data_IF_269709072037
#
_entry.id   IF_269709072037
#
_cell.length_a   1.000
_cell.length_b   1.000
_cell.length_c   1.000
_cell.angle_alpha   90.00
_cell.angle_beta   90.00
_cell.angle_gamma   90.00
#
_symmetry.space_group_name_H-M   'P 1'
#
loop_
_entity.id
_entity.type
_entity.pdbx_description
1 polymer ?
#
# COMPACT_ATOMS: atom_id res chain seq x y z
N UNK A 1 17.78 25.61 7.97
CA UNK A 1 18.36 24.31 8.38
C UNK A 1 19.97 24.73 8.15
N UNK A 2 20.98 24.15 9.12
CA UNK A 2 22.32 24.08 8.60
C UNK A 2 23.36 23.45 7.92
N UNK A 3 23.51 24.04 6.08
CA UNK A 3 24.02 23.14 5.19
C UNK A 3 24.69 21.91 5.88
N UNK A 4 25.83 22.55 7.16
CA UNK A 4 26.94 21.69 7.47
C UNK A 4 25.90 20.38 8.17
N UNK A 5 25.37 20.16 8.41
CA UNK A 5 24.74 19.32 9.65
C UNK A 5 23.84 18.19 8.73
N UNK A 6 23.38 19.00 7.60
CA UNK A 6 23.12 18.12 6.66
C UNK A 6 23.79 17.44 5.69
N UNK A 7 24.76 18.07 5.48
CA UNK A 7 25.99 17.29 5.17
C UNK A 7 26.83 15.96 5.68
N UNK A 8 27.13 16.53 7.19
CA UNK A 8 27.60 15.62 8.46
C UNK A 8 26.60 14.70 8.19
N UNK A 9 25.04 14.56 8.17
CA UNK A 9 24.31 13.28 8.37
C UNK A 9 24.43 12.49 7.04
N UNK A 10 24.67 13.17 5.76
CA UNK A 10 24.97 12.15 5.05
C UNK A 10 25.78 11.68 4.54
N UNK A 11 26.69 11.70 5.21
CA UNK A 11 28.08 10.63 5.31
C UNK A 11 27.97 10.16 6.45
N UNK A 12 27.26 10.19 7.39
CA UNK A 12 26.81 9.03 8.36
C UNK A 12 25.52 8.58 7.95
N UNK A 13 25.06 8.10 7.05
CA UNK A 13 23.38 7.64 6.86
C UNK A 13 23.21 8.36 4.86
N UNK A 14 24.54 8.11 4.21
CA UNK A 14 23.81 8.34 2.71
C UNK A 14 22.35 8.10 2.74
N UNK A 15 22.39 8.60 1.51
CA UNK A 15 20.74 8.36 0.61
C UNK A 15 20.96 6.67 0.13
N UNK A 16 20.14 6.07 0.02
CA UNK A 16 19.90 4.75 -1.00
C UNK A 16 19.04 4.76 -1.50
N UNK A 17 19.14 3.69 -2.84
CA UNK A 17 18.23 3.80 -3.45
C UNK A 17 17.51 2.85 -2.70
N UNK A 18 15.92 2.93 -3.12
CA UNK A 18 14.39 2.47 -1.99
C UNK A 18 14.58 1.09 -2.80
N UNK A 19 14.87 0.44 -3.98
CA UNK A 19 14.85 -0.74 -4.30
C UNK A 19 15.99 -1.38 -4.15
N UNK A 20 17.76 -1.31 -4.53
CA UNK A 20 18.06 -2.13 -4.53
C UNK A 20 19.36 -1.74 -3.10
N UNK A 21 19.14 -0.90 -2.49
CA UNK A 21 19.84 -0.27 -1.90
C UNK A 21 21.32 0.79 -1.62
N UNK A 22 21.66 0.44 -3.09
CA UNK A 22 23.23 0.88 -3.27
C UNK A 22 22.72 3.03 -2.48
N UNK A 23 24.21 2.85 -2.62
CA UNK A 23 23.93 4.70 -1.82
C UNK A 23 24.24 5.50 -3.48
N UNK A 24 23.55 6.33 -3.59
CA UNK A 24 23.20 7.49 -4.50
C UNK A 24 22.74 8.78 -3.85
N UNK A 25 23.27 9.84 -4.78
CA UNK A 25 23.73 11.33 -4.06
C UNK A 25 22.25 12.08 -3.94
N UNK A 26 21.30 12.32 -4.59
CA UNK A 26 19.74 13.46 -4.54
C UNK A 26 18.51 12.26 -4.88
N UNK A 27 18.69 11.25 -5.36
CA UNK A 27 18.03 10.58 -5.86
C UNK A 27 17.00 9.41 -4.69
N UNK A 28 15.50 9.31 -4.55
CA UNK A 28 15.25 8.52 -4.02
C UNK A 28 15.41 6.83 -4.73
N UNK A 29 16.22 6.47 -5.83
CA UNK A 29 15.93 5.29 -7.17
C UNK A 29 17.29 5.71 -8.14
N UNK A 30 18.14 4.60 -7.89
CA UNK A 30 19.04 4.57 -9.02
C UNK A 30 18.74 4.72 -10.37
N UNK A 31 19.13 5.03 -11.45
CA UNK A 31 19.31 4.74 -12.89
C UNK A 31 18.78 3.61 -13.44
N UNK A 32 19.86 2.87 -12.82
CA UNK A 32 19.46 1.30 -13.04
C UNK A 32 18.11 0.77 -12.63
N UNK A 33 17.86 0.97 -11.51
CA UNK A 33 16.72 0.49 -10.60
C UNK A 33 15.31 1.12 -11.62
N UNK A 34 15.38 2.40 -11.97
CA UNK A 34 14.29 3.00 -12.55
C UNK A 34 14.26 2.46 -13.88
N UNK A 35 15.06 2.13 -14.64
CA UNK A 35 14.89 1.34 -16.02
C UNK A 35 14.37 0.06 -16.22
N UNK A 36 14.73 -0.59 -14.78
CA UNK A 36 14.33 -2.51 -14.48
C UNK A 36 13.20 -2.46 -13.72
N UNK A 37 12.25 -1.77 -13.07
CA UNK A 37 11.33 -1.77 -12.10
C UNK A 37 10.62 -2.76 -13.18
N UNK A 38 10.12 -4.03 -12.81
CA UNK A 38 9.24 -5.19 -13.01
C UNK A 38 7.58 -4.19 -12.84
N UNK A 39 7.62 -2.96 -13.54
CA UNK A 39 6.09 -2.60 -13.97
C UNK A 39 4.91 -3.41 -14.63
N UNK A 40 4.05 -3.36 -14.27
CA UNK A 40 2.76 -4.11 -14.94
C UNK A 40 2.23 -3.26 -16.23
N UNK A 41 1.68 -3.51 -17.11
CA UNK A 41 1.32 -2.93 -18.60
C UNK A 41 0.21 -3.77 -19.09
N UNK A 42 -0.73 -2.54 -19.50
CA UNK A 42 -1.79 -2.61 -20.15
C UNK A 42 -2.42 -3.35 -19.13
N UNK A 43 -3.13 -4.43 -19.43
CA UNK A 43 -4.49 -5.56 -18.60
C UNK A 43 -3.53 -5.87 -17.45
N UNK A 44 -2.25 -5.85 -16.95
CA UNK A 44 -1.58 -6.57 -16.09
C UNK A 44 -2.03 -5.62 -15.35
N UNK A 45 -2.15 -4.06 -15.10
CA UNK A 45 -2.15 -3.56 -14.06
C UNK A 45 -3.47 -4.04 -13.25
N UNK A 46 -4.42 -4.29 -13.90
CA UNK A 46 -5.50 -5.12 -13.21
C UNK A 46 -5.85 -5.79 -12.24
N UNK A 47 -6.40 -6.16 -11.69
CA UNK A 47 -6.53 -7.31 -11.24
C UNK A 47 -8.14 -7.66 -10.14
N UNK A 48 -9.12 -8.58 -10.43
CA UNK A 48 -10.79 -8.99 -9.77
C UNK A 48 -10.28 -9.60 -8.74
N UNK A 49 -11.21 -8.98 -7.24
CA UNK A 49 -11.42 -9.50 -6.28
C UNK A 49 -12.87 -9.21 -5.97
N UNK A 50 -13.07 -10.12 -4.85
CA UNK A 50 -14.24 -10.18 -4.21
C UNK A 50 -14.76 -8.86 -3.97
N UNK A 51 -15.98 -8.39 -4.13
CA UNK A 51 -16.36 -7.02 -3.23
C UNK A 51 -15.65 -5.76 -3.53
N UNK A 52 -14.42 -6.20 -4.17
CA UNK A 52 -13.83 -4.69 -5.60
C UNK A 52 -14.37 -4.63 -6.87
N UNK A 53 -14.36 -2.82 -6.56
CA UNK A 53 -14.91 -2.83 -8.22
C UNK A 53 -13.75 -2.81 -9.47
N UNK A 54 -12.73 -2.46 -8.99
CA UNK A 54 -11.19 -2.26 -9.61
C UNK A 54 -9.80 -1.98 -8.95
N UNK A 55 -9.02 -3.07 -9.11
CA UNK A 55 -8.08 -2.82 -8.41
C UNK A 55 -7.09 -2.77 -9.25
N UNK A 56 -5.74 -1.94 -8.56
CA UNK A 56 -4.76 -1.78 -9.49
C UNK A 56 -3.30 -2.07 -8.61
N UNK A 57 -2.38 -2.62 -9.63
CA UNK A 57 -0.60 -1.98 -9.00
C UNK A 57 0.44 -1.90 -9.80
N UNK A 58 1.16 -0.53 -9.87
CA UNK A 58 2.04 -0.38 -10.63
C UNK A 58 3.31 -1.32 -10.55
N UNK A 59 3.39 -2.28 -9.86
CA UNK A 59 4.64 -3.56 -10.16
C UNK A 59 4.38 -4.59 -9.59
N UNK A 60 5.10 -5.38 -9.93
CA UNK A 60 5.35 -7.16 -9.63
C UNK A 60 6.04 -7.09 -8.51
N UNK A 61 5.34 -7.80 -7.49
CA UNK A 61 6.73 -8.62 -6.21
C UNK A 61 7.01 -9.44 -6.82
N UNK A 62 8.28 -8.83 -7.29
CA UNK A 62 9.92 -10.02 -7.46
C UNK A 62 10.74 -9.15 -7.21
N UNK A 63 12.05 -9.59 -7.30
CA UNK A 63 13.54 -9.11 -7.09
C UNK A 63 13.43 -8.09 -5.94
N UNK A 64 13.79 -6.83 -6.85
CA UNK A 64 14.11 -5.48 -6.01
C UNK A 64 13.08 -4.62 -5.18
N UNK A 65 11.86 -4.94 -5.92
CA UNK A 65 10.28 -4.49 -5.55
C UNK A 65 10.07 -5.78 -3.68
N UNK A 66 10.39 -6.57 -4.03
CA UNK A 66 10.35 -7.64 -2.75
C UNK A 66 11.39 -7.34 -1.49
N UNK A 67 12.25 -6.62 -2.01
CA UNK A 67 13.44 -6.28 -1.14
C UNK A 67 12.93 -5.12 -0.35
N UNK A 68 12.54 -4.28 -1.62
CA UNK A 68 12.44 -2.63 -1.04
C UNK A 68 10.97 -2.95 -0.26
N UNK A 69 10.01 -3.72 -0.52
CA UNK A 69 9.01 -3.92 0.53
C UNK A 69 9.08 -4.41 1.95
N UNK A 70 10.11 -5.22 2.05
CA UNK A 70 10.44 -6.07 2.99
C UNK A 70 11.32 -4.79 4.61
N UNK A 71 12.12 -3.76 3.69
CA UNK A 71 12.68 -2.97 4.60
C UNK A 71 11.52 -1.83 5.02
N UNK A 72 10.89 -1.75 4.09
CA UNK A 72 9.62 -0.60 4.41
C UNK A 72 9.02 -1.63 5.60
N UNK A 73 8.52 -3.13 5.29
CA UNK A 73 7.85 -3.73 6.77
C UNK A 73 8.93 -3.85 8.12
N UNK A 74 10.23 -3.91 7.79
CA UNK A 74 10.92 -4.65 8.97
C UNK A 74 12.12 -3.71 9.42
N UNK A 75 12.68 -2.65 8.64
CA UNK A 75 13.83 -1.98 8.88
C UNK A 75 13.79 -0.80 9.09
N UNK A 76 12.52 -0.30 9.39
CA UNK A 76 12.31 1.27 10.11
C UNK A 76 12.42 2.32 8.47
N UNK A 77 12.37 1.80 7.30
CA UNK A 77 12.63 2.59 6.54
C UNK A 77 11.46 3.51 6.17
N UNK A 78 10.52 4.05 7.01
CA UNK A 78 9.37 5.00 6.66
C UNK A 78 9.64 5.76 5.35
N UNK A 79 10.57 6.55 5.54
CA UNK A 79 11.45 7.33 4.66
C UNK A 79 10.87 6.82 2.96
N UNK A 80 11.00 5.25 2.84
CA UNK A 80 10.61 4.57 1.18
C UNK A 80 9.09 5.49 1.09
N UNK A 81 8.08 5.44 1.94
CA UNK A 81 6.50 6.00 1.05
C UNK A 81 6.59 7.33 0.55
N UNK A 82 7.47 7.95 0.79
CA UNK A 82 7.41 9.53 -0.21
C UNK A 82 7.75 9.07 -1.81
N UNK A 83 8.76 8.28 -1.85
CA UNK A 83 8.86 7.02 -4.00
C UNK A 83 7.96 6.19 -4.05
N UNK A 84 7.70 5.21 -2.91
CA UNK A 84 6.57 4.25 -3.62
C UNK A 84 4.87 4.87 -3.58
N UNK A 85 4.88 5.65 -2.98
CA UNK A 85 3.49 6.44 -2.71
C UNK A 85 3.40 7.39 -3.75
N UNK A 86 4.47 7.84 -4.31
CA UNK A 86 4.86 8.71 -5.67
C UNK A 86 4.26 7.97 -7.26
N UNK A 87 4.91 6.51 -7.01
CA UNK A 87 4.77 5.80 -8.05
C UNK A 87 3.47 4.75 -8.27
N UNK A 88 2.51 4.79 -6.84
CA UNK A 88 1.63 4.44 -6.55
C UNK A 88 0.22 5.41 -7.42
N UNK A 89 0.52 6.67 -6.84
CA UNK A 89 0.08 8.00 -7.17
C UNK A 89 -0.05 8.13 -8.75
N UNK A 90 0.45 8.26 -9.28
CA UNK A 90 1.09 7.85 -11.15
C UNK A 90 0.00 7.44 -11.47
N UNK A 91 0.21 5.73 -10.78
CA UNK A 91 -0.73 4.09 -11.30
C UNK A 91 -1.99 5.00 -11.28
N UNK A 92 -2.36 5.62 -9.75
CA UNK A 92 -3.75 5.69 -9.95
C UNK A 92 -4.09 6.81 -10.65
N UNK A 93 -4.03 8.17 -10.98
CA UNK A 93 -3.61 9.39 -11.95
C UNK A 93 -4.10 8.49 -13.38
N UNK A 94 -3.71 7.51 -13.59
CA UNK A 94 -3.43 7.16 -15.34
C UNK A 94 -4.70 5.57 -15.29
N UNK A 95 -4.96 5.33 -14.46
CA UNK A 95 -5.83 4.23 -14.38
C UNK A 95 -7.32 4.48 -13.25
N UNK A 96 -7.41 5.44 -12.82
CA UNK A 96 -8.43 5.67 -11.90
C UNK A 96 -9.21 7.07 -11.91
N UNK A 97 -10.56 7.43 -12.21
CA UNK A 97 -11.20 8.62 -12.20
C UNK A 97 -11.00 9.07 -10.19
N UNK A 98 -9.68 9.52 -10.61
CA UNK A 98 -9.46 10.42 -9.13
C UNK A 98 -10.94 11.02 -8.49
N UNK A 99 -11.45 12.02 -9.35
CA UNK A 99 -12.22 12.81 -9.34
C UNK A 99 -13.10 12.14 -8.90
N UNK A 100 -13.55 11.19 -8.74
CA UNK A 100 -14.92 10.27 -8.32
C UNK A 100 -15.05 9.63 -7.31
N UNK A 101 -13.58 9.71 -6.78
CA UNK A 101 -13.23 9.12 -5.35
C UNK A 101 -13.46 10.32 -4.37
N UNK A 102 -14.36 9.45 -3.45
CA UNK A 102 -14.50 10.58 -2.03
C UNK A 102 -13.57 10.69 -1.27
N UNK A 103 -12.91 9.40 -0.99
CA UNK A 103 -11.92 9.54 0.41
C UNK A 103 -11.23 8.10 0.33
N UNK A 104 -10.21 8.08 0.32
CA UNK A 104 -8.97 7.10 1.07
C UNK A 104 -8.62 6.23 1.98
N UNK A 105 -8.47 5.28 1.86
CA UNK A 105 -8.49 4.49 3.40
C UNK A 105 -7.24 3.64 3.06
N UNK A 106 -6.91 3.23 4.40
CA UNK A 106 -6.12 1.73 4.35
C UNK A 106 -6.16 0.44 4.74
N UNK A 107 -5.68 -0.35 4.33
CA UNK A 107 -5.89 -1.80 5.38
C UNK A 107 -5.16 -1.89 6.97
N UNK A 108 -5.55 -1.59 7.38
CA UNK A 108 -5.13 -1.53 9.45
C UNK A 108 -4.14 -2.94 9.44
N UNK A 109 -3.28 -2.33 10.49
CA UNK A 109 -3.11 -3.21 11.24
C UNK A 109 -3.39 -4.12 12.49
N UNK A 110 -2.65 -5.39 12.88
CA UNK A 110 -3.25 -5.51 14.41
C UNK A 110 -1.98 -4.52 15.27
N UNK A 111 -2.94 -4.37 16.38
CA UNK A 111 -2.25 -3.20 17.09
C UNK A 111 -0.36 -4.04 17.67
N UNK A 112 -0.12 -5.55 18.00
CA UNK A 112 0.98 -6.03 18.11
C UNK A 112 1.71 -5.57 16.54
N UNK A 113 1.60 -6.20 15.68
CA UNK A 113 2.52 -5.28 14.29
C UNK A 113 2.68 -3.92 13.95
N UNK A 114 1.49 -3.04 14.37
CA UNK A 114 1.87 -1.60 14.73
C UNK A 114 3.10 -1.36 15.73
N UNK A 115 3.33 -2.02 17.17
CA UNK A 115 3.79 -2.11 18.10
C UNK A 115 4.99 -2.58 17.39
N UNK A 116 5.41 -3.45 16.57
CA UNK A 116 6.45 -3.94 16.13
C UNK A 116 7.51 -3.44 15.31
N UNK A 117 6.56 -2.57 14.46
CA UNK A 117 6.70 -1.97 13.42
C UNK A 117 6.79 -0.48 13.15
N UNK A 118 6.23 0.05 14.29
CA UNK A 118 6.06 1.31 14.57
C UNK A 118 5.19 2.36 13.46
N UNK A 119 5.29 1.58 12.18
CA UNK A 119 3.98 2.36 11.56
C UNK A 119 3.47 1.34 11.02
N UNK A 120 2.04 1.88 10.19
CA UNK A 120 1.33 1.00 9.31
C UNK A 120 1.68 1.70 7.56
N UNK A 121 2.50 0.67 6.97
CA UNK A 121 2.67 0.39 5.56
C UNK A 121 1.73 1.24 4.39
N UNK A 122 0.58 0.79 4.78
CA UNK A 122 -0.32 1.05 3.99
C UNK A 122 -1.01 2.33 4.32
N UNK A 123 -0.64 2.58 5.70
CA UNK A 123 -1.56 3.82 5.91
C UNK A 123 -0.35 5.32 5.48
N UNK A 124 1.01 4.85 5.49
CA UNK A 124 1.78 5.82 4.83
C UNK A 124 1.42 5.77 3.13
N UNK A 125 1.66 4.91 2.77
CA UNK A 125 1.56 4.93 1.24
C UNK A 125 -0.29 5.57 0.84
N UNK A 126 -1.19 5.81 1.42
CA UNK A 126 -2.20 6.33 1.31
C UNK A 126 -2.09 7.53 1.74
N UNK A 127 -1.47 7.92 2.49
CA UNK A 127 -1.13 9.71 2.72
C UNK A 127 -0.39 10.37 1.78
N UNK A 128 0.30 9.59 0.73
CA UNK A 128 1.22 10.26 -0.16
C UNK A 128 0.26 9.84 -1.28
N UNK A 129 -0.49 9.38 -1.37
CA UNK A 129 -1.59 9.40 -2.67
C UNK A 129 -2.36 10.38 -2.18
N UNK A 130 -3.07 10.64 -0.76
CA UNK A 130 -3.86 11.47 -0.35
C UNK A 130 -3.35 13.07 -0.79
N UNK A 131 -2.40 13.40 -0.51
CA UNK A 131 -1.18 14.62 -1.16
C UNK A 131 -1.44 14.52 -2.65
N UNK A 132 -1.18 13.50 -3.38
CA UNK A 132 -0.87 14.00 -4.47
C UNK A 132 -2.09 13.81 -5.55
N UNK A 133 -3.06 13.28 -5.30
CA UNK A 133 -4.79 13.42 -6.33
C UNK A 133 -5.89 14.30 -5.24
N UNK A 134 -5.41 15.14 -4.45
CA UNK A 134 -6.16 16.01 -3.10
C UNK A 134 -7.43 15.33 -3.39
N UNK A 135 -7.16 13.98 -2.69
CA UNK A 135 -8.48 13.26 -1.82
C UNK A 135 -8.09 13.07 -0.74
N UNK A 136 -9.32 13.24 0.71
CA UNK A 136 -8.40 13.48 1.89
C UNK A 136 -8.97 11.95 2.52
N UNK A 137 -7.75 11.57 2.82
CA UNK A 137 -7.36 10.24 4.09
C UNK A 137 -8.05 10.29 4.93
N UNK A 138 -8.70 8.95 5.24
CA UNK A 138 -10.18 8.61 6.75
C UNK A 138 -9.73 7.05 6.81
N UNK A 139 -9.53 7.26 7.90
CA UNK A 139 -9.12 5.67 8.41
C UNK A 139 -10.76 5.12 8.64
N UNK A 140 -11.01 4.73 7.41
CA UNK A 140 -12.66 3.19 7.75
C UNK A 140 -12.33 2.11 8.58
N UNK A 141 -11.04 1.84 8.82
CA UNK A 141 -11.51 0.44 8.76
C UNK A 141 -10.72 0.18 10.25
N UNK A 142 -10.77 -0.78 11.37
CA UNK A 142 -10.19 -1.05 11.99
C UNK A 142 -9.85 -2.79 12.30
N UNK A 143 -8.69 -3.28 12.27
CA UNK A 143 -8.78 -4.72 12.52
C UNK A 143 -9.10 -5.28 14.26
N UNK A 144 -9.84 -6.05 14.36
CA UNK A 144 -10.11 -6.39 15.61
C UNK A 144 -9.74 -8.15 15.95
N UNK A 145 -8.92 -8.74 15.16
CA UNK A 145 -8.63 -10.04 15.48
C UNK A 145 -7.30 -10.13 15.50
N UNK A 146 -6.63 -10.87 16.39
CA UNK A 146 -5.26 -11.20 15.52
C UNK A 146 -5.36 -12.51 14.86
N UNK A 147 -4.60 -12.61 13.61
CA UNK A 147 -5.07 -13.99 12.84
C UNK A 147 -3.03 -14.12 12.49
N UNK A 148 -2.81 -14.91 12.28
CA UNK A 148 -1.66 -15.62 11.50
C UNK A 148 -1.08 -14.72 10.34
N UNK A 149 0.00 -14.37 10.72
CA UNK A 149 0.53 -13.40 9.47
C UNK A 149 0.38 -14.52 8.11
N UNK A 150 -0.21 -13.20 6.84
CA UNK A 150 -0.50 -13.63 5.55
C UNK A 150 0.85 -14.38 5.05
N UNK A 151 1.67 -13.64 5.11
CA UNK A 151 2.68 -13.92 4.51
C UNK A 151 3.20 -15.74 4.90
N UNK A 152 3.16 -16.26 6.07
CA UNK A 152 3.36 -17.32 6.44
C UNK A 152 2.46 -18.46 6.24
N UNK A 153 1.27 -18.13 5.76
CA UNK A 153 0.36 -18.77 5.08
C UNK A 153 0.52 -19.59 3.79
N UNK A 154 0.75 -20.63 3.49
CA UNK A 154 1.33 -20.94 1.56
C UNK A 154 -0.56 -21.59 1.13
N UNK A 155 -1.41 -21.61 1.50
CA UNK A 155 -2.50 -22.56 1.18
C UNK A 155 -3.35 -21.01 0.68
N UNK A 156 -4.15 -20.54 -0.46
CA UNK A 156 -5.24 -19.46 -0.60
C UNK A 156 -6.01 -19.83 0.13
N UNK A 157 -7.07 -20.78 0.06
CA UNK A 157 -8.19 -20.91 1.05
C UNK A 157 -7.73 -20.93 2.43
N UNK A 158 -6.78 -21.76 3.49
CA UNK A 158 -6.42 -20.94 4.29
C UNK A 158 -6.39 -19.34 4.67
N UNK A 159 -5.46 -18.62 3.43
CA UNK A 159 -5.99 -17.23 3.80
C UNK A 159 -6.77 -16.77 3.56
N UNK A 160 -8.15 -17.11 2.70
CA UNK A 160 -9.52 -16.67 2.92
C UNK A 160 -9.94 -16.51 4.02
N UNK A 161 -9.72 -17.98 4.63
CA UNK A 161 -10.38 -18.32 6.08
C UNK A 161 -9.60 -17.46 7.41
N UNK A 162 -8.48 -17.40 7.09
CA UNK A 162 -7.82 -16.45 8.33
C UNK A 162 -7.90 -15.19 8.68
N UNK A 163 -8.70 -14.25 7.27
CA UNK A 163 -9.22 -13.01 7.06
C UNK A 163 -10.77 -12.46 7.65
N UNK A 164 -12.13 -13.65 7.32
CA UNK A 164 -13.22 -13.73 7.57
C UNK A 164 -13.37 -13.22 8.98
N UNK A 165 -13.78 -12.16 9.50
CA UNK A 165 -14.08 -11.56 10.60
C UNK A 165 -13.41 -10.58 11.42
N UNK A 166 -11.96 -10.56 10.69
CA UNK A 166 -11.21 -10.12 11.11
C UNK A 166 -11.06 -8.48 11.48
N UNK A 167 -11.44 -7.57 10.53
CA UNK A 167 -11.86 -6.54 10.19
C UNK A 167 -13.15 -5.84 10.33
N UNK A 168 -13.55 -4.77 10.79
CA UNK A 168 -14.21 -3.91 10.98
C UNK A 168 -14.14 -2.27 10.48
N UNK A 169 -15.60 -1.57 10.15
CA UNK A 169 -15.70 -0.54 9.51
C UNK A 169 -15.97 0.43 11.00
N UNK A 170 -15.30 1.34 11.41
CA UNK A 170 -14.94 2.22 12.51
C UNK A 170 -16.14 3.24 12.50
N UNK A 171 -16.65 3.88 11.50
CA UNK A 171 -17.82 4.45 11.42
C UNK A 171 -19.02 4.31 10.41
N UNK A 172 -19.89 3.55 10.12
CA UNK A 172 -20.53 3.54 9.11
C UNK A 172 -21.60 4.38 8.27
N UNK A 173 -21.64 5.61 9.01
CA UNK A 173 -22.21 6.71 8.70
C UNK A 173 -20.88 7.33 7.48
N UNK A 174 -19.86 7.26 7.94
CA UNK A 174 -18.78 7.74 7.39
C UNK A 174 -18.21 7.42 5.78
N UNK A 175 -18.93 6.13 5.89
CA UNK A 175 -18.60 5.53 4.33
C UNK A 175 -19.35 5.26 3.56
N UNK A 176 -21.01 5.53 3.82
CA UNK A 176 -22.46 5.08 3.67
C UNK A 176 -22.19 5.85 1.82
N UNK A 177 -22.60 5.81 1.17
CA UNK A 177 -22.75 5.70 -0.50
C UNK A 177 -21.39 6.70 -1.07
N UNK A 178 -20.38 6.14 -0.23
CA UNK A 178 -19.29 7.10 -0.85
C UNK A 178 -18.28 5.99 -1.86
N UNK A 179 -17.83 7.02 -2.76
CA UNK A 179 -16.31 5.68 -3.62
C UNK A 179 -15.17 5.76 -2.66
N UNK A 180 -14.91 5.07 -2.18
CA UNK A 180 -13.14 4.74 -1.28
C UNK A 180 -12.30 3.79 -1.92
N UNK A 181 -11.10 4.66 -2.30
CA UNK A 181 -10.08 3.75 -2.48
C UNK A 181 -9.02 3.33 -1.45
N UNK A 182 -8.98 2.17 -1.63
CA UNK A 182 -8.53 1.07 -0.10
C UNK A 182 -7.07 1.11 -0.98
N UNK A 183 -6.09 0.99 -0.02
CA UNK A 183 -4.64 1.19 -0.12
C UNK A 183 -4.20 0.11 0.79
N UNK A 184 -3.22 -0.88 -0.18
CA UNK A 184 -2.46 -1.37 0.60
C UNK A 184 -0.83 -1.47 0.11
N UNK A 185 0.16 -2.72 0.80
CA UNK A 185 1.30 -2.37 0.21
C UNK A 185 1.78 -3.38 -1.22
N UNK A 186 0.92 -5.08 -0.87
CA UNK A 186 1.16 -5.97 -1.58
C UNK A 186 -0.13 -7.01 -2.04
N UNK A 187 -0.70 -7.29 -3.03
CA UNK A 187 -1.79 -8.38 -3.07
C UNK A 187 -1.24 -9.16 -3.38
N UNK A 188 -1.51 -10.59 -3.17
CA UNK A 188 -1.43 -12.08 -3.35
C UNK A 188 -2.56 -12.74 -4.09
N UNK A 189 -3.13 -12.99 -3.16
CA UNK A 189 -4.32 -13.68 -3.00
C UNK A 189 -5.64 -12.84 -2.80
N UNK A 190 -5.49 -11.65 -2.72
CA UNK A 190 -6.68 -10.57 -2.45
C UNK A 190 -7.76 -10.60 -1.28
N UNK A 191 -7.43 -11.97 -0.92
CA UNK A 191 -8.68 -11.97 0.59
C UNK A 191 -8.45 -11.21 1.79
N UNK A 192 -7.37 -10.27 1.88
CA UNK A 192 -7.63 -9.03 2.64
C UNK A 192 -7.97 -8.20 2.27
N UNK A 193 -8.01 -7.85 1.11
CA UNK A 193 -8.34 -6.81 0.03
C UNK A 193 -10.27 -7.42 -0.16
N UNK A 194 -10.29 -8.17 -0.64
CA UNK A 194 -11.87 -8.61 -0.65
C UNK A 194 -12.56 -8.73 0.84
N UNK A 195 -11.91 -8.76 1.95
CA UNK A 195 -12.74 -9.10 3.25
C UNK A 195 -12.71 -7.43 3.72
N UNK A 196 -11.68 -6.18 3.72
CA UNK A 196 -11.85 -5.35 4.01
C UNK A 196 -12.55 -4.66 3.16
N UNK A 197 -12.72 -5.04 1.56
CA UNK A 197 -13.97 -4.36 0.73
C UNK A 197 -15.44 -4.63 1.14
N UNK A 198 -15.45 -6.18 1.40
CA UNK A 198 -17.00 -6.42 1.86
C UNK A 198 -17.42 -5.72 2.91
N UNK A 199 -16.32 -5.53 4.20
CA UNK A 199 -16.88 -4.67 5.11
C UNK A 199 -17.03 -3.26 4.82
N UNK A 200 -16.72 -2.68 4.23
CA UNK A 200 -16.98 -1.64 3.58
C UNK A 200 -18.29 -1.07 2.57
N UNK A 201 -18.61 -2.61 1.79
CA UNK A 201 -19.43 -2.46 0.83
C UNK A 201 -20.85 -2.69 1.98
N UNK A 202 -20.62 -3.66 3.01
CA UNK A 202 -21.82 -4.13 3.98
C UNK A 202 -22.36 -3.02 4.92
N UNK A 203 -21.04 -1.63 5.30
CA UNK A 203 -21.74 -0.88 5.53
C UNK A 203 -21.88 0.60 5.04
N UNK A 204 -22.45 0.09 3.69
CA UNK A 204 -22.81 0.84 2.69
C UNK A 204 -22.08 1.73 1.74
N UNK A 205 -20.76 1.33 1.30
CA UNK A 205 -20.01 1.60 0.27
C UNK A 205 -20.62 1.95 -0.90
N UNK A 206 -20.61 2.99 -1.55
CA UNK A 206 -21.00 2.57 -3.27
C UNK A 206 -20.12 1.98 -4.24
N UNK A 207 -19.12 2.36 -4.17
CA UNK A 207 -17.80 1.69 -4.53
C UNK A 207 -16.50 1.68 -3.51
N UNK A 208 -15.76 0.62 -3.90
CA UNK A 208 -14.68 0.26 -3.09
C UNK A 208 -13.31 0.09 -4.40
N UNK A 209 -12.96 0.90 -5.01
CA UNK A 209 -11.70 0.38 -5.41
C UNK A 209 -10.22 0.47 -4.60
N UNK A 210 -9.19 -0.34 -5.15
CA UNK A 210 -8.03 -0.95 -4.28
C UNK A 210 -6.60 -0.25 -5.07
N UNK A 211 -5.79 -0.29 -4.46
CA UNK A 211 -4.28 -0.03 -5.30
C UNK A 211 -3.77 -0.32 -4.06
N UNK A 212 -2.63 -1.27 -4.80
CA UNK A 212 -1.55 -1.74 -4.06
C UNK A 212 0.20 -1.30 -4.62
N UNK A 213 0.79 -1.10 -3.79
CA UNK A 213 2.50 -0.96 -4.84
C UNK A 213 2.52 -2.24 -5.60
N UNK A 214 2.22 -3.46 -5.06
CA UNK A 214 2.96 -4.43 -6.08
C UNK A 214 1.81 -5.73 -6.06
N UNK A 215 1.79 -6.92 -7.24
CA UNK A 215 1.26 -8.21 -7.13
C UNK A 215 1.73 -8.48 -7.12
N UNK A 216 1.71 -10.06 -7.34
CA UNK A 216 2.30 -11.39 -7.86
C UNK A 216 2.21 -11.40 -8.82
N UNK A 217 2.76 -11.77 -10.03
CA UNK A 217 2.92 -12.46 -11.02
C UNK A 217 2.15 -13.78 -11.13
N UNK A 218 0.86 -13.78 -12.07
CA UNK A 218 0.57 -15.07 -12.14
C UNK A 218 0.98 -15.94 -12.81
#
# INVERSE_FOLDING_TARGET
MNKIFDYILSLIYPPKCVFCGKVIDKSDICSECEKTLPYTKGDSVYQKFLFVDKCISPLYYKDYVRRAVLRFKFSGCSCYSRRLGAIMSECAENNLDCGSIDMISCIPLSKKRLHDRGYNQAELLAREISKAVDVKFVPTLKKIKNNTAQSTIKDAKLRAKNVVGVYTVTDPETVKGKHILLVDDVVTTGSTVSECARMLKKAGAKAVYCITLARRED
#
